data_IF_245806086998
#
_entry.id   IF_245806086998
#
_cell.length_a   1.000
_cell.length_b   1.000
_cell.length_c   1.000
_cell.angle_alpha   90.00
_cell.angle_beta   90.00
_cell.angle_gamma   90.00
#
_symmetry.space_group_name_H-M   'P 1'
#
loop_
_entity.id
_entity.type
_entity.pdbx_description
1 polymer ?
#
# COMPACT_ATOMS: atom_id res chain seq x y z
N UNK A 1 -6.89 -33.24 26.37
CA UNK A 1 -6.76 -32.95 24.91
C UNK A 1 -5.93 -34.07 24.28
N UNK A 2 -6.07 -35.13 23.69
CA UNK A 2 -5.23 -35.94 23.06
C UNK A 2 -4.02 -35.21 22.13
N UNK A 3 -2.46 -35.95 22.10
CA UNK A 3 -1.66 -35.23 21.31
C UNK A 3 -1.86 -34.89 19.99
N UNK A 4 -3.04 -35.02 18.78
CA UNK A 4 -2.69 -34.86 17.62
C UNK A 4 -4.00 -33.91 17.63
N UNK A 5 -4.93 -33.07 18.45
CA UNK A 5 -5.63 -31.83 18.42
C UNK A 5 -4.75 -31.24 18.72
N UNK A 6 -4.28 -30.92 19.62
CA UNK A 6 -2.82 -29.86 20.16
C UNK A 6 -2.00 -29.41 19.46
N UNK A 7 -1.34 -30.32 18.65
CA UNK A 7 -1.07 -29.96 17.10
C UNK A 7 -1.43 -29.25 16.12
N UNK A 8 -2.48 -29.86 16.36
CA UNK A 8 -3.54 -29.10 15.28
C UNK A 8 -3.22 -27.51 15.40
N UNK A 9 -4.45 -27.42 16.79
CA UNK A 9 -4.20 -25.51 17.25
C UNK A 9 -3.25 -24.87 17.10
N UNK A 10 -1.79 -25.56 17.58
CA UNK A 10 -0.45 -24.95 17.55
C UNK A 10 -0.32 -24.06 15.63
N UNK A 11 -0.46 -25.50 15.28
CA UNK A 11 -0.18 -25.21 13.52
C UNK A 11 -1.16 -24.15 13.30
N UNK A 12 -2.12 -24.35 13.63
CA UNK A 12 -3.30 -23.07 12.89
C UNK A 12 -2.93 -21.59 13.83
N UNK A 13 -3.10 -21.85 15.05
CA UNK A 13 -2.17 -20.29 15.44
C UNK A 13 -0.73 -20.04 15.10
N UNK A 14 0.31 -20.71 14.31
CA UNK A 14 1.14 -19.95 13.94
C UNK A 14 0.82 -19.27 12.71
N UNK A 15 0.08 -20.49 11.98
CA UNK A 15 -0.50 -20.17 10.62
C UNK A 15 -1.18 -18.86 10.63
N UNK A 16 -1.99 -18.50 11.33
CA UNK A 16 -2.91 -17.29 11.56
C UNK A 16 -2.17 -16.22 12.12
N UNK A 17 -0.77 -16.56 12.79
CA UNK A 17 -0.10 -15.04 13.45
C UNK A 17 0.77 -14.78 12.47
N UNK A 18 1.42 -15.90 11.62
CA UNK A 18 2.68 -15.40 10.49
C UNK A 18 1.61 -14.65 9.49
N UNK A 19 0.27 -15.31 9.52
CA UNK A 19 -0.71 -14.69 7.98
C UNK A 19 -0.91 -12.94 8.07
N UNK A 20 -1.13 -12.49 9.34
CA UNK A 20 -1.13 -11.93 10.09
C UNK A 20 -0.15 -10.27 9.81
N UNK A 21 0.79 -10.76 10.75
CA UNK A 21 2.30 -10.67 10.73
C UNK A 21 2.31 -10.02 8.83
N UNK A 22 2.18 -10.84 8.09
CA UNK A 22 2.47 -10.72 6.59
C UNK A 22 1.18 -9.67 5.91
N UNK A 23 0.22 -9.84 6.90
CA UNK A 23 -1.22 -8.70 5.96
C UNK A 23 -0.29 -7.35 6.78
N UNK A 24 0.03 -6.92 8.12
CA UNK A 24 0.70 -5.81 8.30
C UNK A 24 1.72 -5.32 7.59
N UNK A 25 2.85 -6.30 7.49
CA UNK A 25 3.57 -6.01 6.52
C UNK A 25 3.37 -4.75 4.59
N UNK A 26 2.28 -6.34 3.96
CA UNK A 26 1.84 -5.36 2.82
C UNK A 26 1.12 -4.43 3.05
N UNK A 27 0.15 -3.99 4.49
CA UNK A 27 -0.26 -2.44 4.44
C UNK A 27 0.87 -1.65 4.38
N UNK A 28 1.32 -1.78 5.59
CA UNK A 28 3.09 -0.77 5.51
C UNK A 28 3.28 -0.72 4.28
N UNK A 29 3.86 -1.45 3.64
CA UNK A 29 4.31 -1.45 1.88
C UNK A 29 3.36 -0.03 1.19
N UNK A 30 1.88 -0.81 1.28
CA UNK A 30 1.24 0.08 0.19
C UNK A 30 0.96 1.53 0.72
N UNK A 31 0.69 1.42 1.83
CA UNK A 31 0.73 3.58 2.92
C UNK A 31 2.20 3.92 2.79
N UNK A 32 3.51 3.52 2.36
CA UNK A 32 4.73 3.76 2.14
C UNK A 32 4.74 4.51 0.68
N UNK A 33 4.29 3.50 -0.43
CA UNK A 33 4.34 3.88 -1.47
C UNK A 33 3.44 4.88 -1.73
N UNK A 34 1.87 4.98 -1.10
CA UNK A 34 1.31 6.44 -1.34
C UNK A 34 1.60 7.31 -0.86
N UNK A 35 2.15 7.49 0.11
CA UNK A 35 2.97 8.41 0.76
C UNK A 35 3.77 9.02 -0.06
N UNK A 36 4.74 8.23 -0.71
CA UNK A 36 6.27 8.39 -1.24
C UNK A 36 5.57 9.09 -2.83
N UNK A 37 4.71 8.14 -3.36
CA UNK A 37 3.82 8.72 -4.93
C UNK A 37 3.25 10.44 -4.21
N UNK A 38 2.20 10.37 -3.96
CA UNK A 38 1.37 11.69 -3.19
C UNK A 38 2.51 12.54 -3.30
N UNK A 39 3.92 12.59 -2.10
CA UNK A 39 4.74 13.56 -2.41
C UNK A 39 5.14 13.65 -3.20
N UNK A 40 6.09 12.77 -3.98
CA UNK A 40 6.15 13.32 -5.39
C UNK A 40 5.85 14.23 -6.18
N UNK A 41 4.25 14.06 -6.02
CA UNK A 41 3.28 15.01 -6.41
C UNK A 41 2.85 16.43 -5.94
N UNK A 42 3.48 16.69 -5.33
CA UNK A 42 4.08 17.99 -3.98
C UNK A 42 2.55 18.36 -3.53
N UNK A 43 1.45 16.60 -2.76
CA UNK A 43 0.70 17.20 -1.81
C UNK A 43 1.12 17.37 -0.94
N UNK A 44 0.12 18.26 -0.36
CA UNK A 44 0.33 18.57 1.25
C UNK A 44 -0.25 17.55 2.31
N UNK A 45 -1.40 16.72 1.76
CA UNK A 45 -1.69 15.60 2.36
C UNK A 45 -0.99 14.68 2.72
N UNK A 46 0.23 14.27 1.96
CA UNK A 46 0.59 13.01 1.33
C UNK A 46 1.09 11.84 2.54
N UNK A 47 1.37 12.56 3.78
CA UNK A 47 0.48 11.87 5.05
C UNK A 47 -0.54 11.35 5.35
N UNK A 48 -1.63 11.91 5.07
CA UNK A 48 -2.76 11.55 5.50
C UNK A 48 -3.17 10.10 4.22
N UNK A 49 -2.99 10.36 3.06
CA UNK A 49 -2.99 9.15 2.18
C UNK A 49 -2.24 7.82 2.92
N UNK A 50 -1.16 8.13 2.97
CA UNK A 50 -0.09 6.89 3.58
C UNK A 50 -0.76 6.18 4.42
N UNK A 51 -1.59 6.87 5.43
CA UNK A 51 -2.06 6.25 7.00
C UNK A 51 -3.29 5.56 6.33
N UNK A 52 -4.07 6.52 5.74
CA UNK A 52 -5.44 5.77 5.32
C UNK A 52 -4.72 4.88 4.28
N UNK A 53 -4.27 5.03 3.74
CA UNK A 53 -4.20 3.04 2.65
C UNK A 53 -3.65 2.32 3.52
N UNK A 54 -2.50 2.81 4.87
CA UNK A 54 -2.15 2.11 5.22
C UNK A 54 -2.97 1.03 6.25
N UNK A 55 -3.65 1.88 7.15
CA UNK A 55 -5.06 1.37 8.06
C UNK A 55 -6.04 1.27 7.50
N UNK A 56 -6.92 1.27 6.39
CA UNK A 56 -7.98 1.16 6.16
C UNK A 56 -7.91 0.14 4.73
N UNK A 57 -6.75 0.55 3.44
CA UNK A 57 -6.26 -0.54 2.75
C UNK A 57 -6.76 -0.42 1.87
N UNK A 58 -7.77 -0.80 0.98
CA UNK A 58 -8.06 -1.21 -0.34
C UNK A 58 -9.04 -0.10 -0.97
N UNK A 59 -10.11 0.51 0.32
CA UNK A 59 -10.97 1.58 0.07
C UNK A 59 -10.52 2.66 -0.02
N UNK A 60 -9.57 3.08 0.74
CA UNK A 60 -8.81 4.39 0.20
C UNK A 60 -7.87 4.43 -0.68
N UNK A 61 -7.21 3.57 -0.83
CA UNK A 61 -6.39 3.21 -2.11
C UNK A 61 -7.09 3.26 -3.48
N UNK A 62 -8.43 2.76 -3.88
CA UNK A 62 -9.45 3.44 -4.53
C UNK A 62 -9.40 4.53 -4.99
N UNK A 63 -9.92 5.05 -3.57
CA UNK A 63 -10.17 6.62 -3.89
C UNK A 63 -8.93 7.75 -4.46
N UNK A 64 -8.13 7.30 -3.35
CA UNK A 64 -6.87 7.65 -4.09
C UNK A 64 -6.09 7.67 -5.53
N UNK A 65 -6.49 6.40 -6.29
CA UNK A 65 -6.02 6.37 -7.36
C UNK A 65 -7.05 6.91 -8.42
N UNK A 66 -8.49 7.32 -8.05
CA UNK A 66 -9.07 7.95 -8.52
C UNK A 66 -9.08 9.73 -8.67
N UNK A 67 -8.29 9.92 -7.82
CA UNK A 67 -7.78 11.38 -7.48
C UNK A 67 -6.60 11.38 -7.74
N UNK A 68 -6.09 10.68 -7.47
CA UNK A 68 -4.32 10.45 -7.78
C UNK A 68 -4.44 11.41 -9.33
N UNK A 69 -5.08 11.38 -10.37
CA UNK A 69 -4.98 11.99 -11.59
C UNK A 69 -5.32 13.34 -11.43
N UNK A 70 -6.05 14.09 -10.66
CA UNK A 70 -6.39 15.35 -10.41
C UNK A 70 -4.81 15.72 -9.58
N UNK A 71 -4.45 15.51 -8.52
CA UNK A 71 -2.99 15.81 -8.13
C UNK A 71 -2.18 16.51 -9.22
N UNK A 72 -2.01 17.93 -9.05
CA UNK A 72 -1.10 17.94 -9.78
C UNK A 72 -0.15 19.17 -9.14
N UNK A 73 1.43 18.53 -9.76
CA UNK A 73 2.41 19.26 -8.86
C UNK A 73 2.41 21.04 -8.67
N UNK A 74 2.28 21.09 -7.14
CA UNK A 74 2.39 22.55 -7.22
C UNK A 74 3.82 23.40 -7.32
N UNK A 75 3.43 24.25 -7.72
CA UNK A 75 4.75 24.89 -7.90
C UNK A 75 5.52 25.89 -6.99
N UNK A 76 6.27 26.29 -6.39
CA UNK A 76 6.39 27.99 -5.20
C UNK A 76 6.94 29.13 -6.21
N UNK A 77 6.16 29.77 -5.60
CA UNK A 77 6.96 31.05 -6.42
C UNK A 77 7.95 31.81 -5.70
N UNK A 78 8.90 32.01 -6.49
CA UNK A 78 10.15 32.39 -5.94
C UNK A 78 10.71 33.75 -5.42
N UNK A 79 9.34 34.29 -5.50
CA UNK A 79 9.45 36.00 -4.76
C UNK A 79 8.46 36.07 -3.57
N UNK A 80 7.59 35.21 -3.26
CA UNK A 80 6.67 34.91 -2.38
C UNK A 80 6.58 34.23 -1.18
N UNK A 81 7.23 32.78 -1.73
CA UNK A 81 6.90 31.31 -1.20
C UNK A 81 5.56 30.60 -1.43
N UNK A 82 4.61 31.33 -2.29
CA UNK A 82 3.41 30.79 -2.56
C UNK A 82 3.24 29.72 -3.41
N UNK A 83 2.68 28.23 -2.74
CA UNK A 83 2.55 27.31 -3.70
C UNK A 83 1.41 27.98 -5.22
N UNK A 84 1.45 27.56 -5.75
CA UNK A 84 0.26 27.94 -6.73
C UNK A 84 0.67 26.74 -8.27
N UNK A 85 -0.56 26.60 -9.06
CA UNK A 85 -0.40 25.79 -10.19
C UNK A 85 0.89 26.25 -11.12
N UNK A 86 1.41 25.06 -12.14
CA UNK A 86 2.04 25.58 -13.09
C UNK A 86 1.69 26.12 -14.20
N UNK A 87 0.06 26.12 -14.49
CA UNK A 87 -0.80 26.32 -15.53
C UNK A 87 -1.51 27.93 -14.66
N UNK A 88 -1.11 28.96 -13.89
CA UNK A 88 -1.45 30.16 -13.14
C UNK A 88 -0.36 31.10 -13.82
N UNK A 89 -1.16 32.37 -14.92
CA UNK A 89 -0.30 32.98 -15.69
C UNK A 89 0.42 34.07 -14.40
N UNK A 90 -0.25 33.64 -13.65
CA UNK A 90 0.23 34.97 -12.32
C UNK A 90 0.55 34.55 -10.69
N UNK A 91 0.87 34.95 -10.11
CA UNK A 91 0.91 34.08 -8.67
C UNK A 91 -0.11 34.77 -7.87
N UNK A 92 -0.82 34.12 -7.39
CA UNK A 92 -2.08 34.46 -6.85
C UNK A 92 -1.57 35.44 -5.29
N UNK A 93 -0.26 35.38 -4.90
CA UNK A 93 -0.20 35.96 -3.50
C UNK A 93 0.82 37.40 -3.69
N UNK A 94 1.82 37.01 -4.88
CA UNK A 94 2.17 38.76 -5.45
C UNK A 94 2.04 39.10 -6.48
N UNK A 95 1.04 38.35 -7.53
CA UNK A 95 0.70 39.28 -8.55
C UNK A 95 1.71 39.15 -9.90
N UNK A 96 2.89 38.35 -9.53
CA UNK A 96 4.22 38.71 -10.38
C UNK A 96 3.56 37.20 -11.58
N UNK A 97 4.28 37.45 -12.74
CA UNK A 97 3.98 35.97 -13.81
C UNK A 97 4.51 35.24 -13.46
N UNK A 98 3.82 33.91 -13.51
CA UNK A 98 4.49 32.78 -13.14
C UNK A 98 5.75 32.25 -14.34
N UNK A 99 5.20 32.73 -15.31
CA UNK A 99 5.25 32.09 -16.54
C UNK A 99 7.55 32.25 -16.58
N UNK A 100 8.01 32.67 -15.72
CA UNK A 100 9.14 33.22 -16.04
C UNK A 100 10.66 32.76 -15.59
N UNK A 101 10.48 32.02 -14.64
CA UNK A 101 11.14 31.10 -13.82
C UNK A 101 11.51 29.61 -14.66
N UNK A 102 12.73 29.18 -14.64
CA UNK A 102 12.34 27.63 -14.55
C UNK A 102 12.17 27.14 -13.57
N UNK A 103 11.28 26.48 -13.91
CA UNK A 103 10.17 25.62 -12.79
C UNK A 103 10.95 25.13 -11.92
N UNK A 104 11.46 25.36 -10.62
CA UNK A 104 12.42 23.64 -10.02
C UNK A 104 11.37 22.88 -10.07
N UNK A 105 11.39 21.93 -10.93
CA UNK A 105 10.79 20.50 -10.50
C UNK A 105 11.47 20.28 -9.34
N UNK A 106 10.53 19.45 -8.46
CA UNK A 106 11.39 19.08 -7.12
C UNK A 106 12.56 17.77 -7.65
N UNK A 107 13.92 18.44 -7.06
CA UNK A 107 14.52 17.51 -8.02
C UNK A 107 14.72 16.25 -7.25
N UNK A 108 13.58 16.04 -6.32
CA UNK A 108 13.69 14.67 -5.29
C UNK A 108 12.32 13.92 -6.36
N UNK A 109 11.48 14.38 -6.64
CA UNK A 109 10.61 14.03 -7.57
C UNK A 109 10.44 12.87 -7.90
N UNK A 110 11.78 12.78 -9.09
CA UNK A 110 11.86 11.28 -9.97
C UNK A 110 12.26 10.62 -9.14
N UNK A 111 13.46 10.60 -7.86
CA UNK A 111 13.63 9.65 -6.84
C UNK A 111 12.58 9.35 -6.17
N UNK A 112 11.47 10.09 -5.38
CA UNK A 112 10.85 9.56 -4.44
C UNK A 112 9.30 8.43 -5.79
N UNK A 113 9.29 9.21 -6.71
CA UNK A 113 8.31 8.59 -7.69
C UNK A 113 9.20 6.81 -8.29
N UNK A 114 10.06 6.65 -8.38
CA UNK A 114 11.16 5.32 -8.36
C UNK A 114 10.92 4.72 -7.16
N UNK A 115 11.06 5.15 -5.78
CA UNK A 115 10.99 4.83 -4.47
C UNK A 115 9.35 4.11 -4.31
N UNK A 116 8.46 5.19 -4.56
CA UNK A 116 7.02 4.69 -4.38
C UNK A 116 6.77 3.16 -5.92
N UNK A 117 7.21 3.16 -6.60
CA UNK A 117 7.10 2.17 -7.47
C UNK A 117 7.73 0.97 -7.07
N UNK A 118 9.31 1.29 -6.62
CA UNK A 118 9.74 -0.45 -5.78
C UNK A 118 9.35 -0.77 -5.12
N UNK A 119 8.39 0.20 -3.93
CA UNK A 119 7.74 -0.35 -2.53
C UNK A 119 6.34 -1.34 -3.40
N UNK A 120 5.19 -0.38 -4.22
CA UNK A 120 4.60 -0.92 -5.18
C UNK A 120 4.42 -2.21 -5.62
N UNK A 121 5.64 -2.47 -6.15
CA UNK A 121 5.89 -4.13 -6.99
C UNK A 121 6.24 -4.75 -5.54
N UNK A 122 7.23 -4.58 -4.54
CA UNK A 122 7.52 -5.07 -3.33
C UNK A 122 6.15 -5.68 -2.53
N UNK A 123 5.51 -4.49 -2.28
CA UNK A 123 4.45 -5.08 -1.69
C UNK A 123 3.50 -6.08 -2.95
N UNK A 124 3.45 -6.06 -3.82
CA UNK A 124 2.42 -7.07 -4.64
C UNK A 124 3.03 -8.11 -4.64
N UNK A 125 4.59 -8.32 -4.52
CA UNK A 125 5.26 -9.85 -4.87
C UNK A 125 5.01 -10.16 -3.30
N UNK A 126 5.25 -9.29 -2.51
CA UNK A 126 5.08 -10.47 -1.12
C UNK A 126 3.44 -10.25 -1.08
N UNK A 127 2.40 -9.97 -1.69
CA UNK A 127 1.05 -10.43 -1.23
C UNK A 127 0.75 -11.70 -2.28
N UNK A 128 1.53 -11.80 -3.10
CA UNK A 128 1.14 -12.79 -4.30
C UNK A 128 1.77 -13.83 -3.53
N UNK A 129 3.27 -14.28 -2.84
CA UNK A 129 4.24 -15.03 -2.44
C UNK A 129 3.06 -15.30 -1.47
N UNK A 130 2.58 -14.38 0.12
CA UNK A 130 2.09 -14.74 0.92
C UNK A 130 0.67 -15.68 0.48
N UNK A 131 -0.10 -15.19 -1.05
CA UNK A 131 -1.09 -16.06 -1.50
C UNK A 131 -1.02 -17.52 -1.85
N UNK A 132 0.30 -17.10 -2.58
CA UNK A 132 0.81 -19.12 -3.10
C UNK A 132 1.07 -19.61 -1.91
N UNK A 133 1.65 -19.09 -0.59
CA UNK A 133 1.83 -19.90 0.64
C UNK A 133 0.41 -20.31 1.15
N UNK A 134 -0.39 -19.41 1.54
CA UNK A 134 -1.68 -20.06 1.61
C UNK A 134 -2.39 -20.82 1.11
N UNK A 135 -2.87 -20.91 -0.05
CA UNK A 135 -3.27 -22.38 -0.64
C UNK A 135 -2.33 -23.36 -0.46
N UNK A 136 -1.04 -23.13 -0.45
CA UNK A 136 -0.01 -24.76 -0.29
C UNK A 136 -0.56 -24.95 1.47
N UNK A 137 -0.39 -24.31 1.93
CA UNK A 137 -0.79 -24.43 3.57
C UNK A 137 -2.23 -24.97 3.29
N UNK A 138 -3.23 -24.75 3.03
CA UNK A 138 -4.78 -25.16 3.14
C UNK A 138 -4.64 -26.26 2.14
N UNK A 139 -4.32 -26.18 1.35
CA UNK A 139 -4.02 -28.01 0.42
C UNK A 139 -3.21 -28.89 1.30
N UNK A 140 -2.25 -28.74 2.31
CA UNK A 140 -1.68 -29.71 2.76
C UNK A 140 -2.73 -30.13 3.78
N UNK A 141 -3.19 -29.08 4.40
CA UNK A 141 -4.44 -29.28 5.79
C UNK A 141 -5.17 -30.27 5.10
N UNK A 142 -5.94 -29.79 3.73
CA UNK A 142 -7.00 -31.03 3.39
C UNK A 142 -6.46 -32.18 2.98
N UNK A 143 -5.42 -32.53 2.44
CA UNK A 143 -4.46 -33.55 2.12
C UNK A 143 -4.38 -34.31 3.27
N UNK A 144 -3.89 -33.81 4.85
CA UNK A 144 -3.60 -34.29 5.67
C UNK A 144 -4.17 -35.10 6.49
N UNK A 145 -5.82 -33.99 6.15
CA UNK A 145 -6.66 -34.36 7.82
C UNK A 145 -7.73 -34.82 6.60
N UNK A 146 -8.29 -34.77 5.42
CA UNK A 146 -9.40 -35.60 4.23
C UNK A 146 -8.99 -37.08 4.79
N UNK A 147 -8.51 -37.94 4.94
CA UNK A 147 -8.74 -39.13 5.49
C UNK A 147 -9.33 -39.50 6.87
N UNK A 148 -9.36 -38.65 7.60
CA UNK A 148 -10.13 -38.48 8.89
C UNK A 148 -11.47 -38.13 9.32
N UNK A 149 -11.59 -37.45 8.26
CA UNK A 149 -13.03 -36.71 8.20
C UNK A 149 -14.11 -38.30 7.45
N UNK A 150 -13.67 -39.18 6.81
CA UNK A 150 -14.37 -39.74 5.74
C UNK A 150 -15.00 -41.14 6.25
N UNK A 151 -14.21 -41.86 7.90
CA UNK A 151 -14.88 -42.22 8.61
C UNK A 151 -15.51 -42.74 9.66
N UNK A 152 -16.12 -41.31 9.88
CA UNK A 152 -17.33 -40.99 10.67
C UNK A 152 -18.60 -41.47 10.01
N UNK A 153 -19.11 -41.81 9.21
CA UNK A 153 -20.08 -41.74 8.26
C UNK A 153 -20.76 -43.28 8.09
N UNK A 154 -20.07 -44.21 8.42
CA UNK A 154 -20.40 -45.59 7.66
C UNK A 154 -20.70 -46.30 9.08
N UNK A 155 -21.33 -46.36 10.01
CA UNK A 155 -21.74 -47.54 10.90
C UNK A 155 -23.68 -46.97 11.18
N UNK A 156 -24.39 -47.00 10.41
CA UNK A 156 -26.35 -47.87 10.58
C UNK A 156 -26.13 -49.20 10.40
#
# INVERSE_FOLDING_TARGET
>A
FNGPQQLFLEWLCTAVLVFLLFLIAVRVLLGMAAYHDALAKGSREAGLWGLLIGFLGLVPGIVYLCVRGSMRPQVCCPNCGMWHRPEEAFCPGCGRPAGGAPQQANPYAAMLEQKARRELIAGAACFGVGLVLLVCAALILVFRFAPYGFTVSGTY
#
